data_IF_480035766781
#
_entry.id   IF_480035766781
#
_cell.length_a   1.000
_cell.length_b   1.000
_cell.length_c   1.000
_cell.angle_alpha   90.00
_cell.angle_beta   90.00
_cell.angle_gamma   90.00
#
_symmetry.space_group_name_H-M   'P 1'
#
loop_
_entity.id
_entity.type
_entity.pdbx_description
1 polymer ?
#
# COMPACT_ATOMS: atom_id res chain seq x y z
N UNK A 1 -14.79 -10.43 -3.95
CA UNK A 1 -13.28 -9.71 -3.47
C UNK A 1 -13.43 -11.06 -2.25
N UNK A 2 -12.79 -12.28 -2.34
CA UNK A 2 -12.72 -13.01 -1.18
C UNK A 2 -11.18 -13.15 0.05
N UNK A 3 -10.61 -12.12 -0.40
CA UNK A 3 -9.43 -11.99 0.51
C UNK A 3 -9.96 -10.73 2.23
N UNK A 4 -9.53 -10.83 2.90
CA UNK A 4 -8.86 -9.23 3.60
C UNK A 4 -7.88 -8.52 3.21
N UNK A 5 -6.86 -9.07 2.25
CA UNK A 5 -6.26 -8.42 1.77
C UNK A 5 -6.54 -7.62 0.65
N UNK A 6 -5.94 -5.95 0.47
CA UNK A 6 -6.46 -5.23 -0.34
C UNK A 6 -5.59 -5.65 -1.89
N UNK A 7 -6.88 -5.66 -2.70
CA UNK A 7 -7.08 -5.92 -4.17
C UNK A 7 -7.16 -5.38 -5.13
N UNK A 8 -6.44 -4.51 -5.99
CA UNK A 8 -6.91 -3.48 -6.81
C UNK A 8 -8.25 -4.37 -8.32
N UNK A 9 -9.15 -3.13 -8.22
CA UNK A 9 -10.61 -3.14 -8.93
C UNK A 9 -10.23 -2.04 -9.75
N UNK A 10 -10.30 -2.57 -10.86
CA UNK A 10 -10.08 -1.70 -12.61
C UNK A 10 -11.34 -1.14 -12.39
N UNK A 11 -11.60 -0.16 -12.93
CA UNK A 11 -12.55 0.65 -13.20
C UNK A 11 -12.86 0.67 -14.59
N UNK A 12 -12.11 0.57 -15.52
CA UNK A 12 -12.17 0.81 -17.04
C UNK A 12 -11.61 2.49 -17.73
N UNK A 13 -11.79 3.52 -16.96
CA UNK A 13 -11.03 4.67 -16.71
C UNK A 13 -9.92 4.93 -16.56
N UNK A 14 -9.50 5.52 -17.49
CA UNK A 14 -7.64 6.41 -17.63
C UNK A 14 -7.97 7.77 -17.40
N UNK A 15 -7.01 8.23 -16.58
CA UNK A 15 -6.51 9.65 -16.67
C UNK A 15 -5.97 10.02 -18.04
N UNK A 16 -5.57 11.77 -17.69
CA UNK A 16 -5.61 12.04 -16.39
C UNK A 16 -7.32 12.28 -16.20
N UNK A 17 -7.80 13.06 -15.25
CA UNK A 17 -9.08 13.22 -14.56
C UNK A 17 -9.60 14.58 -15.16
N UNK A 18 -8.16 15.10 -15.87
CA UNK A 18 -9.19 16.52 -16.58
C UNK A 18 -8.11 16.56 -17.46
N UNK A 19 -8.29 16.65 -19.08
CA UNK A 19 -7.81 16.68 -20.12
C UNK A 19 -6.88 17.92 -20.47
N UNK A 20 -7.37 19.05 -19.71
CA UNK A 20 -6.48 20.23 -20.08
C UNK A 20 -5.35 19.98 -19.31
N UNK A 21 -4.33 20.57 -20.44
CA UNK A 21 -2.71 19.92 -20.17
C UNK A 21 -1.98 21.15 -18.62
N UNK A 22 -3.07 22.29 -18.98
CA UNK A 22 -2.44 22.93 -17.73
C UNK A 22 -3.10 23.09 -16.48
N UNK A 23 -4.17 22.21 -16.31
CA UNK A 23 -5.29 22.14 -15.09
C UNK A 23 -3.90 21.11 -13.91
N UNK A 24 -3.84 21.62 -12.79
CA UNK A 24 -3.29 21.06 -11.81
C UNK A 24 -4.06 20.07 -11.05
N UNK A 25 -5.10 19.91 -11.58
CA UNK A 25 -6.63 19.24 -10.53
C UNK A 25 -6.22 17.09 -10.77
N UNK A 26 -5.78 17.53 -9.68
CA UNK A 26 -5.46 15.93 -9.14
C UNK A 26 -7.13 15.57 -8.30
N UNK A 27 -7.26 14.03 -8.19
CA UNK A 27 -8.08 13.26 -7.23
C UNK A 27 -7.66 12.87 -6.09
N UNK A 28 -8.64 12.50 -4.73
CA UNK A 28 -8.60 11.74 -4.11
C UNK A 28 -9.67 10.71 -4.36
N UNK A 29 -9.11 9.46 -4.42
CA UNK A 29 -10.37 8.14 -4.83
C UNK A 29 -10.89 7.41 -3.04
N UNK A 30 -11.93 7.74 -2.94
CA UNK A 30 -12.17 7.93 -1.87
C UNK A 30 -13.59 6.65 -1.65
N UNK A 31 -13.79 5.52 -0.49
CA UNK A 31 -14.63 4.72 -0.32
C UNK A 31 -16.44 5.74 -0.32
N UNK A 32 -17.27 5.17 -0.66
CA UNK A 32 -18.74 5.16 -0.20
C UNK A 32 -18.91 5.12 0.72
N UNK A 33 -19.79 5.54 1.74
CA UNK A 33 -20.46 5.10 2.68
C UNK A 33 -21.33 3.88 2.57
N UNK A 34 -22.00 3.49 1.23
CA UNK A 34 -22.63 2.29 1.11
C UNK A 34 -21.90 1.33 0.70
N UNK A 35 -20.41 1.56 0.55
CA UNK A 35 -19.37 0.49 0.38
C UNK A 35 -19.42 -0.02 1.70
N UNK A 36 -19.03 1.05 2.47
CA UNK A 36 -18.55 0.75 3.61
C UNK A 36 -19.39 0.16 4.83
N UNK A 37 -20.50 0.16 4.22
CA UNK A 37 -21.99 -0.46 5.43
C UNK A 37 -21.54 -1.96 4.73
N UNK A 38 -21.69 -1.85 4.16
CA UNK A 38 -21.43 -3.46 3.20
C UNK A 38 -20.57 -4.10 3.48
N UNK A 39 -19.44 -3.64 4.37
CA UNK A 39 -18.04 -4.30 4.69
C UNK A 39 -17.05 -4.12 3.73
N UNK A 40 -17.30 -3.37 2.57
CA UNK A 40 -15.94 -3.23 1.78
C UNK A 40 -15.29 -1.87 2.08
N UNK A 41 -14.18 -2.05 2.16
CA UNK A 41 -13.37 -0.81 2.57
C UNK A 41 -12.13 -0.80 1.27
N UNK A 42 -12.48 0.80 1.12
CA UNK A 42 -11.63 1.15 -0.14
C UNK A 42 -10.61 2.14 0.59
N UNK A 43 -9.60 1.43 0.24
CA UNK A 43 -8.11 2.38 1.00
C UNK A 43 -8.18 3.71 -0.14
N UNK A 44 -7.69 5.20 0.48
CA UNK A 44 -7.66 6.20 0.13
C UNK A 44 -6.57 6.37 -0.83
N UNK A 45 -6.55 6.84 -2.13
CA UNK A 45 -5.99 6.66 -3.02
C UNK A 45 -5.85 8.46 -4.04
N UNK A 46 -4.64 8.43 -3.65
CA UNK A 46 -3.93 9.92 -4.78
C UNK A 46 -3.64 9.86 -6.13
N UNK A 47 -4.34 10.74 -6.79
CA UNK A 47 -4.49 10.58 -8.51
C UNK A 47 -4.01 11.95 -8.87
N UNK A 48 -2.96 12.09 -9.19
CA UNK A 48 -2.02 12.62 -9.37
C UNK A 48 -3.04 13.74 -11.18
N UNK A 49 -2.57 14.92 -11.34
CA UNK A 49 -2.91 15.41 -12.38
C UNK A 49 -2.56 14.45 -13.62
N UNK A 50 -1.20 14.38 -13.47
CA UNK A 50 -0.37 13.83 -14.70
C UNK A 50 -0.52 12.12 -14.97
N UNK A 51 -1.44 11.84 -14.15
CA UNK A 51 -1.66 10.26 -14.04
C UNK A 51 -2.08 9.68 -15.49
N UNK A 52 -1.77 9.10 -16.23
CA UNK A 52 -2.46 8.35 -17.37
C UNK A 52 -2.59 7.17 -17.54
N UNK A 53 -2.42 6.85 -16.88
CA UNK A 53 -2.89 4.99 -16.79
C UNK A 53 -4.28 4.88 -16.24
N UNK A 54 -4.55 3.44 -16.18
CA UNK A 54 -6.13 3.11 -15.50
C UNK A 54 -6.00 3.18 -14.16
N UNK A 55 -7.06 3.94 -13.64
CA UNK A 55 -7.74 4.79 -12.47
C UNK A 55 -8.12 3.24 -11.61
N UNK A 56 -7.44 2.47 -10.50
CA UNK A 56 -7.45 1.21 -9.94
C UNK A 56 -8.10 1.95 -8.76
N UNK A 57 -9.03 1.24 -8.25
CA UNK A 57 -9.34 0.97 -6.79
C UNK A 57 -9.08 0.22 -5.43
N UNK A 58 -8.29 0.45 -5.06
CA UNK A 58 -7.71 -0.52 -4.01
C UNK A 58 -8.68 -0.87 -2.61
N UNK A 59 -9.31 -1.78 -2.71
CA UNK A 59 -9.95 -2.20 -1.30
C UNK A 59 -9.86 -3.83 -1.08
N UNK A 60 -10.38 -3.88 0.44
CA UNK A 60 -10.49 -5.28 0.78
C UNK A 60 -12.10 -5.36 1.87
N UNK A 61 -12.40 -6.50 1.88
CA UNK A 61 -13.42 -6.43 2.66
C UNK A 61 -13.37 -7.71 3.88
N UNK A 62 -14.04 -6.96 5.21
CA UNK A 62 -13.63 -7.69 6.05
C UNK A 62 -14.14 -8.78 6.43
N UNK A 63 -15.52 -9.19 5.78
CA UNK A 63 -15.87 -10.66 5.80
C UNK A 63 -16.13 -10.73 4.56
N UNK A 64 -15.26 -11.51 4.37
CA UNK A 64 -15.39 -12.33 2.41
C UNK A 64 -16.21 -13.62 2.58
N UNK A 65 -16.63 -14.15 1.58
CA UNK A 65 -17.11 -13.35 0.11
C UNK A 65 -17.75 -12.21 0.45
N UNK A 66 -17.42 -10.66 -0.50
CA UNK A 66 -18.23 -10.01 -0.80
C UNK A 66 -18.35 -9.57 -2.11
N UNK A 67 -19.44 -9.70 -2.73
CA UNK A 67 -19.18 -9.64 -4.14
C UNK A 67 -20.07 -8.21 -4.73
N UNK A 68 -18.99 -7.43 -5.23
CA UNK A 68 -19.28 -6.18 -6.37
C UNK A 68 -20.21 -7.05 -7.82
N UNK A 69 -21.08 -6.44 -8.09
CA UNK A 69 -21.65 -6.83 -9.10
C UNK A 69 -20.89 -5.19 -10.34
N UNK A 70 -21.07 -5.88 -11.15
CA UNK A 70 -20.56 -5.05 -12.27
C UNK A 70 -21.30 -3.60 -12.48
N UNK A 71 -20.49 -2.27 -12.34
CA UNK A 71 -21.36 -1.23 -12.68
C UNK A 71 -21.69 -0.59 -11.06
N UNK A 72 -21.99 -1.24 -9.95
CA UNK A 72 -21.85 -0.83 -8.77
C UNK A 72 -20.77 0.03 -8.86
N UNK A 73 -21.42 1.37 -7.89
CA UNK A 73 -20.59 2.38 -7.62
C UNK A 73 -20.01 2.42 -5.90
N UNK A 74 -18.99 1.90 -6.29
CA UNK A 74 -18.38 1.62 -4.01
C UNK A 74 -16.68 2.50 -4.04
N UNK A 75 -16.80 3.99 -5.34
CA UNK A 75 -15.72 4.69 -4.85
C UNK A 75 -16.37 5.90 -5.44
N UNK A 76 -15.81 7.08 -5.14
CA UNK A 76 -16.13 8.35 -5.34
C UNK A 76 -14.57 9.20 -5.73
N UNK A 77 -14.75 9.85 -6.70
CA UNK A 77 -13.70 10.98 -6.88
C UNK A 77 -13.95 12.38 -6.44
N UNK A 78 -13.17 12.84 -5.14
CA UNK A 78 -12.73 14.37 -4.69
C UNK A 78 -11.72 15.01 -5.42
N UNK A 79 -11.86 16.24 -6.52
CA UNK A 79 -11.20 16.60 -6.88
C UNK A 79 -10.33 17.78 -6.38
N UNK A 80 -9.36 17.94 -6.42
CA UNK A 80 -8.66 19.04 -5.54
C UNK A 80 -7.86 19.49 -6.23
N UNK A 81 -7.34 20.85 -6.55
CA UNK A 81 -5.97 21.86 -6.82
C UNK A 81 -4.96 21.53 -6.31
N UNK A 82 -3.47 20.55 -6.95
CA UNK A 82 -2.42 20.86 -6.59
C UNK A 82 -1.79 22.18 -6.76
N UNK A 83 -1.89 22.73 -5.38
CA UNK A 83 -0.99 23.88 -5.44
C UNK A 83 0.61 23.65 -5.08
N UNK A 84 1.45 23.82 -5.73
CA UNK A 84 2.49 23.61 -5.40
C UNK A 84 3.49 24.75 -4.68
N UNK A 85 3.66 24.51 -3.72
CA UNK A 85 4.42 25.85 -3.28
C UNK A 85 5.75 25.59 -2.95
N UNK A 86 6.90 26.83 -2.76
CA UNK A 86 7.98 26.98 -3.63
C UNK A 86 9.02 25.56 -2.88
N UNK A 87 8.81 25.34 -1.95
CA UNK A 87 9.46 23.96 -1.57
C UNK A 87 9.43 22.57 -2.07
N UNK A 88 8.01 22.58 -3.19
CA UNK A 88 7.98 21.50 -4.29
C UNK A 88 8.73 21.97 -5.62
N UNK A 89 9.87 22.92 -5.60
CA UNK A 89 10.39 22.82 -6.83
C UNK A 89 11.59 22.27 -6.73
N UNK A 90 12.07 21.03 -5.80
CA UNK A 90 12.87 20.35 -5.93
C UNK A 90 13.05 18.97 -6.86
N UNK A 91 13.55 19.69 -8.42
CA UNK A 91 13.55 18.69 -8.95
C UNK A 91 12.21 18.82 -10.37
N UNK A 92 12.16 19.17 -11.55
CA UNK A 92 11.46 18.71 -12.65
C UNK A 92 11.39 17.37 -11.85
N UNK A 93 10.35 16.83 -11.59
CA UNK A 93 10.03 15.49 -11.38
C UNK A 93 9.45 14.85 -12.50
N UNK A 94 10.12 13.72 -12.80
CA UNK A 94 9.70 13.23 -14.35
C UNK A 94 7.91 13.04 -14.36
N UNK A 95 7.55 13.69 -15.79
CA UNK A 95 5.76 13.00 -15.60
C UNK A 95 5.62 11.30 -15.07
N UNK A 96 4.65 11.56 -13.94
CA UNK A 96 4.07 10.38 -13.81
C UNK A 96 3.46 9.08 -14.86
N UNK A 97 2.95 9.76 -15.98
CA UNK A 97 2.49 8.44 -16.55
C UNK A 97 1.67 7.88 -16.47
N UNK A 98 1.78 6.57 -16.80
CA UNK A 98 0.91 5.35 -16.41
C UNK A 98 1.83 4.30 -15.23
N UNK A 99 2.72 5.01 -14.70
CA UNK A 99 3.47 4.17 -13.52
C UNK A 99 2.75 4.43 -12.36
N UNK A 100 2.60 3.61 -11.46
CA UNK A 100 1.70 3.62 -10.19
C UNK A 100 2.27 2.32 -9.12
N UNK A 101 1.30 2.57 -7.92
CA UNK A 101 1.35 1.39 -6.87
C UNK A 101 2.84 0.99 -6.46
N UNK A 102 4.01 1.80 -6.06
CA UNK A 102 5.00 1.83 -5.90
C UNK A 102 6.21 1.82 -6.80
N UNK A 103 5.75 2.10 -7.90
CA UNK A 103 6.87 2.31 -9.31
C UNK A 103 7.73 3.18 -9.09
N UNK A 104 7.88 4.21 -7.96
CA UNK A 104 8.99 5.02 -7.59
C UNK A 104 9.41 4.67 -6.17
N UNK A 105 8.68 4.01 -5.06
CA UNK A 105 8.96 3.01 -3.76
C UNK A 105 9.90 2.57 -3.38
N UNK A 106 11.13 1.96 -2.79
CA UNK A 106 11.67 1.13 -2.37
C UNK A 106 10.47 -0.14 -1.66
N UNK A 107 10.16 -1.54 -2.78
CA UNK A 107 9.24 -2.17 -2.16
C UNK A 107 9.37 -2.37 -0.85
N UNK A 108 8.15 -2.33 -0.17
CA UNK A 108 8.05 -3.23 1.42
C UNK A 108 7.88 -4.30 1.46
N UNK A 109 9.39 -4.98 1.78
CA UNK A 109 9.62 -6.00 2.01
C UNK A 109 9.58 -6.27 3.16
N UNK A 110 8.32 -6.80 4.24
CA UNK A 110 8.34 -6.46 5.33
C UNK A 110 8.62 -8.24 5.61
N UNK A 111 9.97 -9.12 6.40
CA UNK A 111 9.93 -10.60 6.17
C UNK A 111 9.35 -10.35 7.66
N UNK A 112 8.00 -11.23 7.62
CA UNK A 112 7.05 -11.94 8.62
C UNK A 112 7.73 -13.22 8.67
N UNK A 113 7.80 -12.82 9.74
CA UNK A 113 8.35 -14.94 10.82
C UNK A 113 7.29 -14.97 11.65
N UNK A 114 6.59 -15.76 11.44
CA UNK A 114 5.54 -16.23 13.01
C UNK A 114 6.62 -17.30 13.60
N UNK A 115 6.74 -16.39 15.18
CA UNK A 115 7.50 -16.85 16.07
C UNK A 115 6.91 -18.18 16.74
N UNK A 116 6.12 -18.78 15.85
CA UNK A 116 5.67 -20.61 16.75
C UNK A 116 6.89 -20.90 16.11
N UNK A 117 7.76 -21.05 15.14
CA UNK A 117 8.97 -21.49 15.10
C UNK A 117 9.82 -20.52 15.51
N UNK A 118 10.63 -20.26 16.74
CA UNK A 118 11.78 -19.30 16.81
C UNK A 118 13.05 -19.71 15.79
N UNK A 119 13.55 -19.25 15.40
CA UNK A 119 15.31 -19.05 14.77
C UNK A 119 16.04 -19.59 15.63
N UNK A 120 16.35 -20.75 16.45
CA UNK A 120 16.98 -20.51 17.41
C UNK A 120 19.00 -21.50 17.21
N UNK A 121 19.52 -21.19 17.46
CA UNK A 121 20.99 -21.65 17.05
C UNK A 121 21.45 -21.63 18.62
N UNK A 122 22.24 -23.28 18.55
CA UNK A 122 22.53 -23.95 19.68
C UNK A 122 24.22 -22.97 19.69
N UNK A 123 24.50 -22.28 20.51
CA UNK A 123 26.03 -21.35 21.10
C UNK A 123 26.29 -22.75 21.85
N UNK A 124 28.13 -23.04 21.70
CA UNK A 124 28.88 -23.28 22.86
C UNK A 124 29.82 -22.02 23.27
N UNK A 125 29.35 -21.69 24.31
CA UNK A 125 30.81 -20.58 24.60
C UNK A 125 31.79 -21.04 25.60
N UNK A 126 32.78 -20.59 24.91
CA UNK A 126 34.03 -21.09 25.61
C UNK A 126 34.79 -19.53 26.52
N UNK A 127 34.87 -20.22 27.79
CA UNK A 127 35.94 -19.00 28.71
C UNK A 127 36.59 -19.74 29.12
N UNK A 128 38.16 -20.04 29.09
CA UNK A 128 39.06 -20.46 29.46
C UNK A 128 38.80 -21.99 30.41
N UNK A 129 39.05 -22.63 30.76
CA UNK A 129 38.62 -24.14 31.27
C UNK A 129 36.83 -24.03 31.45
N UNK A 130 35.98 -22.84 31.15
CA UNK A 130 34.85 -23.10 31.22
C UNK A 130 34.11 -23.41 29.91
N UNK A 131 32.59 -24.03 29.30
CA UNK A 131 32.41 -24.24 28.42
C UNK A 131 30.92 -24.64 29.21
N UNK A 132 30.10 -23.36 27.86
CA UNK A 132 28.47 -23.95 28.16
C UNK A 132 27.68 -23.51 26.61
N UNK A 133 27.18 -24.47 27.21
CA UNK A 133 26.03 -25.00 25.81
C UNK A 133 24.84 -23.69 26.38
N UNK A 134 24.53 -22.68 25.20
CA UNK A 134 23.47 -21.39 25.12
C UNK A 134 22.36 -21.83 23.90
N UNK A 135 21.33 -21.70 24.06
CA UNK A 135 20.28 -21.53 22.59
C UNK A 135 20.15 -20.04 22.46
N UNK A 136 20.34 -19.76 21.72
CA UNK A 136 20.35 -18.76 21.27
C UNK A 136 19.43 -18.33 20.05
N UNK A 137 18.90 -16.69 19.82
CA UNK A 137 18.15 -16.95 18.68
C UNK A 137 18.85 -16.54 18.00
N UNK A 138 18.79 -16.34 16.63
CA UNK A 138 19.43 -16.11 15.03
C UNK A 138 18.65 -14.51 15.43
N UNK A 139 19.76 -13.21 15.18
CA UNK A 139 19.12 -12.37 14.56
C UNK A 139 18.46 -11.94 13.11
N UNK A 140 16.89 -11.87 13.10
CA UNK A 140 16.70 -11.79 11.66
C UNK A 140 16.82 -10.67 11.16
N UNK A 141 17.83 -10.03 11.31
CA UNK A 141 18.16 -8.06 11.15
C UNK A 141 16.70 -7.23 11.06
N UNK A 142 16.00 -7.58 11.75
CA UNK A 142 14.54 -6.79 12.08
C UNK A 142 14.84 -5.70 12.64
N UNK A 143 14.64 -4.40 12.37
CA UNK A 143 14.73 -3.36 13.34
C UNK A 143 13.53 -2.87 13.85
N UNK A 144 12.29 -3.67 13.90
CA UNK A 144 11.14 -3.25 14.55
C UNK A 144 10.72 -4.85 15.05
N UNK A 145 10.74 -4.76 16.04
CA UNK A 145 9.89 -5.71 16.64
C UNK A 145 8.57 -5.35 17.35
N UNK A 146 7.30 -6.12 16.62
CA UNK A 146 6.07 -6.01 16.55
C UNK A 146 5.45 -6.99 17.54
N UNK A 147 5.19 -6.49 18.56
CA UNK A 147 4.64 -7.72 19.84
C UNK A 147 2.99 -7.10 19.57
N UNK A 148 2.46 -8.23 19.10
CA UNK A 148 0.89 -8.74 19.03
C UNK A 148 0.36 -9.20 20.31
#
# INVERSE_FOLDING_TARGET
LTSVMPQKIPTGVKGPIYASSDSGLGALLLGRSSASMAGLIVLPGVIDADFTGEIMIVAYTLTPPLIVKKGTRIAQLVLYLKVCTESDVFRKAPKRGDKGFGSTGDTLVNLVQQMKQRPMISLLLKKENHQVKVLAMLDTGADVTIIS
#
